data_IF_695373898701
#
_entry.id   IF_695373898701
#
_cell.length_a   1.000
_cell.length_b   1.000
_cell.length_c   1.000
_cell.angle_alpha   90.00
_cell.angle_beta   90.00
_cell.angle_gamma   90.00
#
_symmetry.space_group_name_H-M   'P 1'
#
loop_
_entity.id
_entity.type
_entity.pdbx_description
1 polymer ?
#
# COMPACT_ATOMS: atom_id res chain seq x y z
N UNK A 1 -16.08 -16.34 -22.67
CA UNK A 1 -16.50 -15.40 -21.12
C UNK A 1 -15.50 -14.56 -21.20
N UNK A 2 -15.39 -13.68 -21.84
CA UNK A 2 -14.53 -12.02 -22.06
C UNK A 2 -14.76 -11.91 -20.65
N UNK A 3 -12.91 -11.45 -20.71
CA UNK A 3 -12.20 -10.52 -19.35
C UNK A 3 -12.31 -9.17 -18.88
N UNK A 4 -13.39 -8.76 -19.91
CA UNK A 4 -13.89 -7.05 -20.21
C UNK A 4 -15.03 -7.36 -19.91
N UNK A 5 -15.24 -7.78 -18.37
CA UNK A 5 -16.36 -6.92 -17.91
C UNK A 5 -15.92 -5.91 -16.66
N UNK A 6 -16.71 -4.59 -16.52
CA UNK A 6 -15.71 -4.23 -15.75
C UNK A 6 -16.42 -4.04 -14.10
N UNK A 7 -17.98 -5.57 -13.83
CA UNK A 7 -18.31 -5.65 -12.89
C UNK A 7 -17.11 -6.59 -12.55
N UNK A 8 -15.97 -7.27 -12.90
CA UNK A 8 -14.97 -7.91 -11.86
C UNK A 8 -13.94 -7.68 -10.78
N UNK A 9 -14.20 -6.04 -10.47
CA UNK A 9 -13.89 -5.48 -9.33
C UNK A 9 -14.31 -6.37 -7.83
N UNK A 10 -15.63 -6.54 -8.11
CA UNK A 10 -16.55 -6.84 -6.83
C UNK A 10 -15.95 -8.66 -6.39
N UNK A 11 -15.31 -9.41 -7.68
CA UNK A 11 -14.89 -10.92 -7.45
C UNK A 11 -13.54 -10.83 -7.14
N UNK A 12 -12.81 -9.44 -6.60
CA UNK A 12 -11.18 -9.47 -6.03
C UNK A 12 -11.54 -9.91 -4.82
N UNK A 13 -11.03 -11.06 -4.91
CA UNK A 13 -10.86 -12.20 -3.65
C UNK A 13 -9.56 -11.74 -2.72
N UNK A 14 -9.79 -10.92 -1.45
CA UNK A 14 -8.73 -10.39 -0.64
C UNK A 14 -8.82 -11.19 0.77
N UNK A 15 -7.73 -11.56 1.29
CA UNK A 15 -7.41 -12.24 2.57
C UNK A 15 -6.98 -10.76 3.41
N UNK A 16 -6.92 -11.31 4.86
CA UNK A 16 -7.04 -10.69 5.94
C UNK A 16 -5.91 -9.49 5.56
N UNK A 17 -4.59 -9.94 5.03
CA UNK A 17 -3.23 -9.66 5.18
C UNK A 17 -3.29 -8.93 3.72
N UNK A 18 -4.06 -9.07 2.34
CA UNK A 18 -4.52 -8.36 1.54
C UNK A 18 -4.99 -7.36 1.92
N UNK A 19 -5.79 -7.19 2.86
CA UNK A 19 -7.02 -5.94 3.28
C UNK A 19 -5.84 -5.05 4.18
N UNK A 20 -5.16 -5.94 5.09
CA UNK A 20 -3.86 -4.96 5.99
C UNK A 20 -3.19 -4.24 5.25
N UNK A 21 -2.48 -4.68 3.95
CA UNK A 21 -1.36 -3.87 3.56
C UNK A 21 -2.24 -2.98 2.72
N UNK A 22 -3.49 -3.21 1.97
CA UNK A 22 -3.98 -1.96 0.94
C UNK A 22 -4.50 -0.75 1.90
N UNK A 23 -5.33 -1.66 3.48
CA UNK A 23 -5.44 -0.48 4.20
C UNK A 23 -4.57 0.57 4.90
N UNK A 24 -3.32 -0.13 5.12
CA UNK A 24 -2.21 0.39 5.31
C UNK A 24 -1.50 1.37 3.80
N UNK A 25 -1.67 1.49 2.84
CA UNK A 25 -1.38 2.11 1.69
C UNK A 25 -2.20 3.44 1.90
N UNK A 26 -3.59 3.07 1.79
CA UNK A 26 -4.73 3.95 2.07
C UNK A 26 -4.29 4.83 2.75
N UNK A 27 -4.35 4.24 4.81
CA UNK A 27 -3.78 4.88 5.25
C UNK A 27 -2.39 5.95 5.84
N UNK A 28 -1.51 5.68 5.43
CA UNK A 28 -0.35 6.16 5.00
C UNK A 28 -0.42 7.23 4.67
N UNK A 29 0.11 9.02 4.79
CA UNK A 29 0.13 9.65 4.85
C UNK A 29 0.37 10.68 2.70
N UNK A 30 1.13 9.86 2.26
CA UNK A 30 1.69 10.01 0.94
C UNK A 30 0.51 8.83 -0.11
N UNK A 31 0.02 7.98 0.43
CA UNK A 31 -0.36 6.88 0.21
C UNK A 31 0.64 5.98 -0.29
N UNK A 32 1.65 6.00 -0.05
CA UNK A 32 2.82 5.71 -1.04
C UNK A 32 3.86 5.00 0.23
N UNK A 33 3.54 4.12 1.13
CA UNK A 33 4.55 3.54 2.19
C UNK A 33 5.45 2.49 1.49
N UNK A 34 6.34 2.55 2.07
CA UNK A 34 7.54 1.38 1.88
C UNK A 34 7.63 0.29 2.04
N UNK A 35 8.18 -1.27 1.97
CA UNK A 35 7.67 -2.63 2.79
C UNK A 35 7.63 -2.54 3.94
N UNK A 36 9.05 -1.64 4.91
CA UNK A 36 8.94 -1.55 5.82
C UNK A 36 8.12 -1.16 7.02
N UNK A 37 7.40 -0.01 5.93
CA UNK A 37 6.34 0.50 7.36
C UNK A 37 5.07 0.04 6.53
N UNK A 38 4.91 -1.30 5.72
CA UNK A 38 3.37 -1.83 5.26
C UNK A 38 3.81 -3.40 6.00
N UNK A 39 5.31 -3.37 6.13
CA UNK A 39 5.02 -4.94 7.50
C UNK A 39 5.02 -4.35 9.13
N UNK A 40 5.25 -3.42 9.24
CA UNK A 40 5.47 -2.97 10.45
C UNK A 40 3.53 -2.37 10.77
N UNK A 41 2.62 -1.30 10.05
CA UNK A 41 1.31 -1.40 9.89
C UNK A 41 0.83 -2.85 9.65
N UNK A 42 0.88 -3.53 9.00
CA UNK A 42 -0.19 -5.22 8.89
C UNK A 42 1.30 -6.16 10.22
N UNK A 43 1.55 -5.51 10.97
CA UNK A 43 2.41 -6.58 11.73
C UNK A 43 2.12 -7.74 12.46
N UNK A 44 0.57 -7.94 12.79
CA UNK A 44 0.03 -8.82 13.27
C UNK A 44 0.09 -10.32 12.09
N UNK A 45 0.44 -10.08 11.07
CA UNK A 45 0.29 -11.45 9.90
C UNK A 45 2.26 -11.58 9.56
N UNK A 46 3.29 -11.30 10.37
CA UNK A 46 4.57 -11.32 10.07
C UNK A 46 5.16 -10.86 8.97
N UNK A 47 6.51 -10.95 8.90
CA UNK A 47 6.82 -10.10 7.83
C UNK A 47 7.07 -10.95 6.21
N UNK A 48 6.84 -12.27 6.29
CA UNK A 48 7.40 -12.54 5.28
C UNK A 48 5.84 -13.39 4.76
N UNK A 49 4.63 -13.09 5.49
CA UNK A 49 3.53 -13.19 4.67
C UNK A 49 2.97 -11.74 4.08
N UNK A 50 3.41 -11.02 5.08
CA UNK A 50 3.33 -9.23 4.17
C UNK A 50 4.04 -9.33 2.36
N UNK A 51 5.12 -9.51 2.62
CA UNK A 51 6.07 -9.42 1.60
C UNK A 51 5.39 -10.54 -0.02
N UNK A 52 5.13 -11.80 0.66
CA UNK A 52 4.57 -12.71 -0.18
C UNK A 52 2.86 -12.03 -0.94
N UNK A 53 2.44 -11.35 0.03
CA UNK A 53 1.12 -11.08 -0.63
C UNK A 53 1.07 -9.84 -1.11
N UNK A 54 1.78 -8.86 -0.64
CA UNK A 54 2.29 -7.70 -1.31
C UNK A 54 2.64 -7.86 -2.55
N UNK A 55 3.47 -8.85 -3.30
CA UNK A 55 3.78 -9.38 -4.39
C UNK A 55 2.46 -9.70 -5.35
N UNK A 56 1.72 -10.60 -4.58
CA UNK A 56 0.69 -11.15 -5.20
C UNK A 56 -0.37 -9.84 -5.26
N UNK A 57 -0.66 -9.22 -4.86
CA UNK A 57 -1.08 -7.46 -4.86
C UNK A 57 -0.73 -7.00 -6.45
N UNK A 58 0.61 -7.05 -6.31
CA UNK A 58 1.49 -6.16 -7.58
C UNK A 58 1.37 -7.31 -9.10
N UNK A 59 1.34 -8.00 -8.39
CA UNK A 59 1.16 -9.40 -9.96
C UNK A 59 -0.65 -9.45 -10.11
N UNK A 60 -1.41 -9.03 -9.34
CA UNK A 60 -2.57 -8.68 -9.45
C UNK A 60 -3.04 -7.47 -9.99
N UNK A 61 -1.67 -6.38 -10.50
CA UNK A 61 -2.41 -4.98 -10.95
C UNK A 61 -3.27 -4.44 -9.66
N UNK A 62 -3.36 -4.54 -8.57
CA UNK A 62 -4.31 -3.61 -7.33
C UNK A 62 -3.03 -3.06 -6.86
N UNK A 63 -1.65 -3.17 -6.90
CA UNK A 63 -0.41 -2.69 -6.20
C UNK A 63 0.38 -2.15 -7.41
N UNK A 64 1.02 -1.33 -7.38
CA UNK A 64 2.15 -0.85 -8.52
C UNK A 64 3.56 -0.82 -7.63
N UNK A 65 4.72 -0.95 -7.83
CA UNK A 65 5.65 -0.87 -7.29
C UNK A 65 6.21 0.54 -8.00
N UNK A 66 6.07 1.62 -7.43
CA UNK A 66 6.81 3.03 -7.88
C UNK A 66 8.37 3.21 -7.35
N UNK A 67 9.42 3.64 -8.43
CA UNK A 67 10.88 4.12 -7.76
C UNK A 67 11.13 5.55 -8.14
N UNK A 68 11.96 5.93 -8.28
CA UNK A 68 12.68 7.20 -8.40
C UNK A 68 13.45 6.98 -10.11
N UNK A 69 13.15 7.81 -11.33
CA UNK A 69 13.89 7.39 -12.30
C UNK A 69 15.13 7.46 -12.41
N UNK A 70 15.71 8.40 -11.50
CA UNK A 70 17.43 8.00 -11.67
C UNK A 70 17.75 7.09 -10.46
N UNK A 71 17.11 6.19 -9.75
CA UNK A 71 17.20 5.64 -8.67
C UNK A 71 17.13 6.53 -7.19
N UNK A 72 17.46 6.04 -6.25
CA UNK A 72 17.27 6.56 -4.92
C UNK A 72 17.96 7.48 -4.94
N UNK A 73 17.56 8.66 -4.17
CA UNK A 73 18.34 9.93 -3.83
C UNK A 73 19.60 9.64 -2.81
N UNK A 74 19.48 8.56 -2.36
CA UNK A 74 20.90 8.05 -1.40
C UNK A 74 20.14 7.09 -1.23
N UNK A 75 21.56 5.83 -1.21
CA UNK A 75 22.26 4.48 -0.51
C UNK A 75 21.18 4.43 0.26
N UNK A 76 21.19 5.55 1.49
CA UNK A 76 20.50 5.44 2.60
C UNK A 76 19.27 5.47 3.08
N UNK A 77 18.30 5.94 2.13
CA UNK A 77 16.95 6.03 1.68
C UNK A 77 16.38 4.56 0.61
N UNK A 78 15.17 4.99 1.48
CA UNK A 78 14.27 3.76 0.47
C UNK A 78 14.12 4.01 -1.05
N UNK A 79 14.35 3.36 -1.78
CA UNK A 79 14.56 3.08 -3.55
C UNK A 79 12.84 2.49 -4.15
N UNK A 80 12.18 1.93 -3.60
CA UNK A 80 10.58 1.06 -3.73
C UNK A 80 9.89 1.23 -2.78
N UNK A 81 9.21 2.03 -3.18
CA UNK A 81 7.48 2.42 -2.41
C UNK A 81 6.52 1.82 -3.11
N UNK A 82 5.17 1.58 -2.92
CA UNK A 82 3.51 0.99 -3.40
C UNK A 82 2.74 1.72 -3.20
N UNK A 83 1.95 1.77 -4.32
CA UNK A 83 0.75 2.80 -4.50
C UNK A 83 -0.34 1.82 -4.81
N UNK A 84 -1.53 2.26 -4.94
CA UNK A 84 -2.73 1.26 -5.42
C UNK A 84 -2.64 1.93 -6.78
N UNK A 85 -2.61 1.14 -7.96
CA UNK A 85 -3.25 1.29 -9.28
C UNK A 85 -4.40 2.02 -9.15
N UNK A 86 -4.38 2.32 -10.45
CA UNK A 86 -6.06 3.05 -11.07
C UNK A 86 -7.09 1.67 -11.25
N UNK A 87 -6.73 0.69 -11.30
CA UNK A 87 -7.50 -0.56 -11.00
C UNK A 87 -7.52 -1.01 -9.62
N UNK A 88 -6.71 -0.88 -8.99
CA UNK A 88 -6.94 -0.80 -7.29
C UNK A 88 -7.42 0.09 -6.58
N UNK A 89 -7.43 0.93 -6.55
CA UNK A 89 -8.23 2.25 -6.53
C UNK A 89 -9.34 2.44 -6.74
N UNK A 90 -10.25 2.38 -8.03
CA UNK A 90 -11.65 1.53 -8.29
C UNK A 90 -11.96 0.71 -7.54
N UNK A 91 -11.25 -0.56 -7.08
CA UNK A 91 -11.80 -1.43 -6.43
C UNK A 91 -11.93 -1.34 -4.71
N UNK A 92 -10.93 -0.50 -4.53
CA UNK A 92 -11.24 0.47 -3.03
C UNK A 92 -12.61 1.25 -2.90
N UNK A 93 -12.60 2.26 -3.87
CA UNK A 93 -13.36 2.95 -3.80
C UNK A 93 -15.13 2.68 -3.79
N UNK A 94 -14.69 1.32 -4.40
CA UNK A 94 -16.54 0.60 -4.29
C UNK A 94 -16.55 0.07 -2.85
N UNK A 95 -15.00 -0.54 -2.29
CA UNK A 95 -15.34 -0.97 -0.56
C UNK A 95 -15.29 -0.02 0.58
N UNK A 96 -14.71 1.09 -0.02
CA UNK A 96 -14.04 1.63 1.40
C UNK A 96 -14.81 3.19 0.95
N UNK A 97 -15.73 3.70 1.91
CA UNK A 97 -16.28 5.21 1.40
C UNK A 97 -15.13 6.56 1.98
N UNK A 98 -15.37 7.05 1.38
CA UNK A 98 -14.46 8.54 1.50
C UNK A 98 -13.93 8.82 3.16
N UNK A 99 -14.98 9.01 3.70
CA UNK A 99 -14.69 9.15 4.99
C UNK A 99 -14.24 7.86 5.70
N UNK A 100 -14.26 6.45 5.57
CA UNK A 100 -13.28 5.38 5.95
C UNK A 100 -12.19 5.24 5.38
N UNK A 101 -11.87 6.00 4.10
CA UNK A 101 -10.32 6.49 4.01
C UNK A 101 -9.63 7.05 4.36
N UNK A 102 -10.36 8.42 5.06
CA UNK A 102 -10.21 9.53 5.89
C UNK A 102 -9.73 8.73 7.36
N UNK A 103 -10.36 8.15 7.64
CA UNK A 103 -10.60 7.49 8.74
C UNK A 103 -9.45 6.65 9.28
N UNK A 104 -8.80 6.10 7.93
CA UNK A 104 -7.68 5.32 7.90
C UNK A 104 -6.41 6.10 8.18
N UNK A 105 -6.62 7.58 7.52
CA UNK A 105 -5.50 8.31 7.60
C UNK A 105 -5.31 8.79 8.75
N UNK A 106 -6.16 9.05 9.47
CA UNK A 106 -6.37 9.82 11.01
C UNK A 106 -5.89 8.44 11.36
N UNK A 107 -5.88 7.51 11.70
CA UNK A 107 -5.75 6.17 12.99
C UNK A 107 -3.98 6.38 12.36
N UNK A 108 -3.61 6.12 10.59
CA UNK A 108 -2.32 5.73 10.94
C UNK A 108 -1.19 6.70 11.71
N UNK A 109 -1.83 8.05 11.50
CA UNK A 109 -1.25 9.41 11.97
C UNK A 109 -1.32 9.31 13.70
N UNK A 110 -1.91 8.77 14.16
CA UNK A 110 -2.06 8.49 15.68
C UNK A 110 -1.10 7.70 16.39
N UNK A 111 -0.25 6.48 15.16
CA UNK A 111 -0.02 5.36 15.92
C UNK A 111 1.40 5.68 16.35
N UNK A 112 1.74 5.59 17.51
CA UNK A 112 3.27 5.42 17.97
C UNK A 112 4.36 4.69 17.33
N UNK A 113 5.08 5.27 16.14
CA UNK A 113 6.08 5.06 15.03
C UNK A 113 7.32 4.46 15.86
N UNK A 114 8.46 3.97 15.65
CA UNK A 114 9.78 3.58 16.05
C UNK A 114 10.24 4.36 15.47
N UNK A 115 11.30 4.93 15.68
CA UNK A 115 12.37 5.65 15.01
C UNK A 115 12.45 5.48 13.29
N UNK A 116 12.79 3.85 13.14
CA UNK A 116 13.12 3.71 12.19
C UNK A 116 12.22 3.62 11.20
N UNK A 117 10.66 3.52 11.49
CA UNK A 117 9.61 3.44 10.96
C UNK A 117 9.23 5.79 9.88
N UNK A 118 9.29 6.15 11.46
CA UNK A 118 9.52 7.41 10.90
C UNK A 118 10.49 7.93 10.43
N UNK A 119 11.68 7.39 10.19
CA UNK A 119 12.53 7.80 8.81
C UNK A 119 12.44 7.45 7.71
N UNK A 120 11.67 6.00 7.49
CA UNK A 120 11.48 5.62 6.19
C UNK A 120 9.85 6.53 5.71
N UNK A 121 8.77 6.94 7.10
CA UNK A 121 7.53 7.74 6.49
C UNK A 121 8.39 9.38 5.90
N UNK A 122 9.38 10.32 6.38
CA UNK A 122 9.87 10.93 6.00
C UNK A 122 10.78 11.28 5.08
N UNK A 123 10.88 9.87 4.57
CA UNK A 123 11.89 9.55 3.05
C UNK A 123 11.05 10.65 1.90
N UNK A 124 12.10 11.26 1.01
CA UNK A 124 11.24 11.69 -0.16
C UNK A 124 10.35 10.40 -0.87
N UNK A 125 9.62 11.19 -1.52
CA UNK A 125 8.45 9.84 -2.66
C UNK A 125 9.38 10.34 -3.81
N UNK A 126 9.24 9.32 -4.24
CA UNK A 126 9.01 9.25 -6.45
C UNK A 126 8.09 10.17 -6.74
N UNK A 127 7.79 11.01 -7.70
CA UNK A 127 6.45 11.64 -8.70
C UNK A 127 5.85 10.44 -9.04
N UNK A 128 4.71 10.95 -8.69
CA UNK A 128 3.60 9.53 -9.31
C UNK A 128 2.46 10.59 -10.56
#
# INVERSE_FOLDING_TARGET
MSIDDPDDSAQVYLTEADVAILTGIVGHPYRMPTLPELCWAAGEHGRDLVKRRLNRLVEQGLVEEVTFEDGAPSPKLPDRFFATTDFGSHVLDRRLTPERQRALQESYAKLEKPDRILRYERAPRPPR
#
